data_IF_552750640062
#
_entry.id   IF_552750640062
#
_cell.length_a   1.000
_cell.length_b   1.000
_cell.length_c   1.000
_cell.angle_alpha   90.00
_cell.angle_beta   90.00
_cell.angle_gamma   90.00
#
_symmetry.space_group_name_H-M   'P 1'
#
loop_
_entity.id
_entity.type
_entity.pdbx_description
1 polymer ?
#
# COMPACT_ATOMS: atom_id res chain seq x y z
N UNK A 1 9.98 6.46 -31.74
CA UNK A 1 9.79 7.83 -30.76
C UNK A 1 10.02 7.47 -29.22
N UNK A 2 9.83 8.87 -28.37
CA UNK A 2 10.58 8.87 -27.29
C UNK A 2 9.52 7.81 -26.30
N UNK A 3 9.80 6.51 -26.28
CA UNK A 3 9.37 5.64 -25.07
C UNK A 3 9.34 6.87 -23.64
N UNK A 4 10.16 7.76 -23.53
CA UNK A 4 9.63 8.53 -22.34
C UNK A 4 8.33 9.32 -22.01
N UNK A 5 7.99 9.21 -23.09
CA UNK A 5 6.94 10.13 -22.83
C UNK A 5 5.14 9.30 -22.21
N UNK A 6 5.53 7.73 -22.75
CA UNK A 6 4.06 6.91 -22.52
C UNK A 6 4.59 6.41 -21.16
N UNK A 7 5.70 6.62 -20.72
CA UNK A 7 5.99 5.96 -19.18
C UNK A 7 5.71 7.55 -17.73
N UNK A 8 6.18 8.64 -18.32
CA UNK A 8 5.47 10.00 -17.88
C UNK A 8 4.08 9.92 -17.77
N UNK A 9 3.23 9.69 -18.97
CA UNK A 9 1.79 9.96 -18.79
C UNK A 9 1.71 8.43 -17.82
N UNK A 10 1.89 7.50 -17.57
CA UNK A 10 1.74 6.56 -16.80
C UNK A 10 2.07 6.50 -15.40
N UNK A 11 3.31 7.53 -15.03
CA UNK A 11 3.58 7.71 -13.63
C UNK A 11 2.58 9.15 -13.24
N UNK A 12 2.24 10.03 -14.17
CA UNK A 12 1.43 11.25 -13.52
C UNK A 12 0.26 10.45 -13.55
N UNK A 13 -0.38 9.45 -14.29
CA UNK A 13 -1.44 8.98 -13.83
C UNK A 13 -1.67 7.93 -12.51
N UNK A 14 -0.50 7.77 -12.20
CA UNK A 14 -0.78 6.62 -10.97
C UNK A 14 -0.45 7.19 -9.80
N UNK A 15 -0.03 8.42 -10.06
CA UNK A 15 0.27 9.77 -8.60
C UNK A 15 -1.22 10.25 -8.70
N UNK A 16 -2.07 10.90 -9.92
CA UNK A 16 -3.27 11.37 -9.54
C UNK A 16 -4.30 10.32 -9.05
N UNK A 17 -4.33 8.99 -9.69
CA UNK A 17 -5.24 7.85 -8.61
C UNK A 17 -4.68 7.87 -7.44
N UNK A 18 -3.18 8.07 -7.35
CA UNK A 18 -2.75 7.53 -6.16
C UNK A 18 -3.39 9.17 -4.65
N UNK A 19 -3.75 9.95 -5.24
CA UNK A 19 -4.22 11.12 -4.50
C UNK A 19 -5.79 11.68 -4.91
N UNK A 20 -6.20 10.34 -5.49
CA UNK A 20 -7.51 10.57 -5.62
C UNK A 20 -8.20 9.23 -4.02
N UNK A 21 -7.18 8.34 -4.28
CA UNK A 21 -7.23 7.14 -3.24
C UNK A 21 -7.11 7.84 -1.69
N UNK A 22 -6.10 8.76 -1.82
CA UNK A 22 -6.23 9.62 -0.05
C UNK A 22 -6.88 9.92 0.14
N UNK A 23 -7.36 10.91 -0.95
CA UNK A 23 -8.67 11.51 -0.81
C UNK A 23 -9.86 10.78 -0.15
N UNK A 24 -10.37 9.64 -1.23
CA UNK A 24 -11.87 8.68 -0.55
C UNK A 24 -11.24 8.36 0.89
N UNK A 25 -9.96 7.86 1.15
CA UNK A 25 -9.44 7.41 2.47
C UNK A 25 -9.73 8.24 3.47
N UNK A 26 -8.96 9.33 3.50
CA UNK A 26 -9.19 10.69 4.36
C UNK A 26 -10.66 10.86 4.85
N UNK A 27 -11.38 11.28 3.54
CA UNK A 27 -12.96 11.38 3.86
C UNK A 27 -13.90 10.00 4.11
N UNK A 28 -13.83 9.42 3.71
CA UNK A 28 -14.78 7.83 3.72
C UNK A 28 -14.25 6.82 4.33
N UNK A 29 -13.05 6.84 5.05
CA UNK A 29 -12.42 5.72 5.52
C UNK A 29 -12.23 4.37 4.78
N UNK A 30 -12.47 4.94 3.49
CA UNK A 30 -12.19 3.64 2.28
C UNK A 30 -11.92 3.81 1.15
N UNK A 31 -10.83 2.51 0.55
CA UNK A 31 -10.35 3.08 -0.50
C UNK A 31 -11.49 2.44 -1.65
N UNK A 32 -12.32 3.22 -2.84
CA UNK A 32 -13.27 2.18 -3.81
C UNK A 32 -12.43 1.22 -4.81
N UNK A 33 -13.28 0.14 -4.99
CA UNK A 33 -12.55 -1.10 -5.13
C UNK A 33 -12.27 -0.61 -7.17
N UNK A 34 -13.66 -0.17 -7.48
CA UNK A 34 -13.71 0.90 -8.99
C UNK A 34 -12.93 1.26 -9.21
N UNK A 35 -11.89 2.50 -8.16
CA UNK A 35 -10.60 3.21 -8.77
C UNK A 35 -9.54 2.17 -8.70
N UNK A 36 -9.17 1.19 -7.69
CA UNK A 36 -8.04 0.22 -7.79
C UNK A 36 -8.44 -0.46 -9.39
N UNK A 37 -9.58 -1.17 -9.73
CA UNK A 37 -9.38 -1.63 -10.81
C UNK A 37 -9.98 -1.10 -12.32
N UNK A 38 -9.97 0.40 -11.94
CA UNK A 38 -9.08 1.02 -13.45
C UNK A 38 -8.05 1.16 -13.74
N UNK A 39 -7.26 1.39 -12.29
CA UNK A 39 -5.68 1.45 -12.91
C UNK A 39 -5.20 0.12 -13.27
N UNK A 40 -5.76 -1.09 -12.59
CA UNK A 40 -5.26 -2.39 -12.85
C UNK A 40 -5.41 -2.47 -14.37
N UNK A 41 -6.51 -2.20 -14.97
CA UNK A 41 -7.36 -2.21 -16.60
C UNK A 41 -5.80 -1.61 -16.97
N UNK A 42 -5.87 -0.28 -16.33
CA UNK A 42 -5.43 1.41 -17.05
C UNK A 42 -3.91 1.02 -17.52
N UNK A 43 -3.14 0.00 -15.89
CA UNK A 43 -1.59 -0.79 -16.34
C UNK A 43 -1.83 -1.71 -17.52
N UNK A 44 -2.33 -2.41 -17.46
CA UNK A 44 -2.50 -3.91 -18.60
C UNK A 44 -2.45 -3.22 -20.08
N UNK A 45 -3.29 -2.86 -20.41
CA UNK A 45 -3.96 -1.50 -21.69
C UNK A 45 -2.69 -0.77 -21.72
N UNK A 46 -1.93 0.22 -21.02
CA UNK A 46 -0.57 1.06 -21.38
C UNK A 46 0.09 0.12 -21.35
N UNK A 47 0.65 -1.05 -20.94
CA UNK A 47 1.62 -1.81 -21.02
C UNK A 47 1.30 -2.73 -22.67
N UNK A 48 0.49 -3.10 -23.27
CA UNK A 48 -0.01 -3.43 -24.15
C UNK A 48 -0.24 -2.68 -25.48
N UNK A 49 -0.11 -1.54 -25.60
CA UNK A 49 -0.19 -0.69 -26.16
C UNK A 49 1.58 -0.29 -26.05
N UNK A 50 2.57 -0.13 -25.35
CA UNK A 50 3.41 0.01 -25.16
C UNK A 50 4.34 -1.20 -25.88
N UNK A 51 4.17 -2.40 -25.60
CA UNK A 51 4.83 -3.74 -26.41
C UNK A 51 4.52 -3.67 -27.28
N UNK A 52 3.50 -3.25 -28.34
CA UNK A 52 2.96 -3.09 -29.66
C UNK A 52 4.32 -2.25 -30.23
N UNK A 53 3.88 -1.18 -29.64
CA UNK A 53 4.88 0.32 -30.55
C UNK A 53 6.47 -0.33 -30.45
N UNK A 54 6.66 -0.90 -29.05
CA UNK A 54 8.27 -1.19 -29.01
C UNK A 54 8.25 -2.60 -29.54
N UNK A 55 7.55 -3.32 -30.02
CA UNK A 55 7.82 -4.97 -30.50
C UNK A 55 8.25 -5.59 -29.62
N UNK A 56 7.92 -5.66 -28.44
CA UNK A 56 8.78 -5.95 -27.46
C UNK A 56 7.75 -6.61 -26.37
N UNK A 57 7.42 -8.08 -26.44
CA UNK A 57 6.64 -8.26 -25.43
C UNK A 57 7.27 -8.48 -23.93
N UNK A 58 8.37 -8.14 -23.70
CA UNK A 58 9.00 -8.20 -22.55
C UNK A 58 7.88 -7.07 -21.10
N UNK A 59 7.95 -6.08 -21.95
CA UNK A 59 6.66 -5.31 -21.08
C UNK A 59 5.22 -5.43 -20.74
N UNK A 60 4.55 -6.44 -21.54
CA UNK A 60 3.12 -7.18 -21.42
C UNK A 60 3.80 -8.30 -20.07
N UNK A 61 4.99 -8.64 -19.95
CA UNK A 61 5.02 -9.99 -19.37
C UNK A 61 5.52 -9.52 -18.27
N UNK A 62 5.99 -8.22 -18.61
CA UNK A 62 7.23 -7.75 -17.01
C UNK A 62 5.48 -6.75 -16.09
N UNK A 63 4.53 -6.63 -16.49
CA UNK A 63 3.34 -5.90 -15.94
C UNK A 63 2.71 -6.94 -15.19
N UNK A 64 2.51 -8.11 -16.46
CA UNK A 64 1.50 -9.37 -15.47
C UNK A 64 2.80 -10.17 -14.40
N UNK A 65 3.90 -10.28 -14.68
CA UNK A 65 4.15 -10.72 -13.36
C UNK A 65 4.42 -9.79 -11.75
N UNK A 66 5.04 -8.52 -12.54
CA UNK A 66 4.54 -7.37 -11.07
C UNK A 66 3.52 -7.29 -10.57
N UNK A 67 2.51 -7.67 -11.05
CA UNK A 67 0.68 -7.54 -10.93
C UNK A 67 1.17 -9.02 -9.83
N UNK A 68 1.38 -10.08 -10.58
CA UNK A 68 1.16 -11.58 -9.75
C UNK A 68 2.15 -11.73 -8.51
N UNK A 69 3.35 -11.11 -8.40
CA UNK A 69 4.27 -11.21 -7.12
C UNK A 69 4.05 -9.87 -6.25
N UNK A 70 3.82 -8.87 -6.35
CA UNK A 70 2.97 -7.80 -5.53
C UNK A 70 1.90 -7.93 -5.05
N UNK A 71 0.49 -8.59 -5.75
CA UNK A 71 -0.12 -9.07 -5.16
C UNK A 71 -0.56 -10.13 -4.30
N UNK A 72 0.55 -11.42 -4.16
CA UNK A 72 0.91 -12.47 -3.49
C UNK A 72 1.18 -12.03 -2.19
N UNK A 73 2.27 -10.95 -2.06
CA UNK A 73 2.87 -10.48 -0.86
C UNK A 73 2.61 -9.08 -0.20
N UNK A 74 1.45 -8.68 -1.05
CA UNK A 74 0.70 -7.80 -0.32
C UNK A 74 -0.77 -8.20 -0.15
N UNK A 75 -1.16 -9.22 -0.28
CA UNK A 75 -2.12 -10.40 0.10
C UNK A 75 -1.73 -10.91 1.64
N UNK A 76 -0.41 -11.54 1.65
CA UNK A 76 -0.11 -12.20 2.84
C UNK A 76 0.23 -10.96 3.68
N UNK A 77 0.81 -10.13 3.14
CA UNK A 77 0.60 -9.12 4.38
C UNK A 77 -0.82 -8.74 4.94
N UNK A 78 -1.85 -8.02 4.38
CA UNK A 78 -3.35 -8.77 4.33
C UNK A 78 -3.90 -9.64 5.42
N UNK A 79 -3.60 -10.78 4.91
CA UNK A 79 -3.61 -11.97 6.40
C UNK A 79 -2.87 -12.24 6.93
N UNK A 80 -1.94 -11.29 7.75
CA UNK A 80 -1.14 -10.71 8.61
C UNK A 80 -1.66 -9.68 9.98
N UNK A 81 -2.92 -8.94 9.14
CA UNK A 81 -3.78 -7.88 9.60
C UNK A 81 -2.53 -6.58 9.63
N UNK A 82 -1.59 -6.61 8.62
CA UNK A 82 -0.73 -5.64 8.79
C UNK A 82 -1.18 -4.27 7.84
N UNK A 83 -1.46 -4.57 6.86
CA UNK A 83 -2.43 -3.38 5.99
C UNK A 83 -4.15 -3.54 5.55
N UNK A 84 -3.94 -2.60 5.23
CA UNK A 84 -6.11 -2.54 5.05
C UNK A 84 -6.04 -3.12 3.73
N UNK A 85 -6.97 -3.91 3.26
CA UNK A 85 -7.35 -4.85 2.01
C UNK A 85 -7.43 -3.40 0.61
N UNK A 86 -7.62 -2.12 0.64
CA UNK A 86 -7.43 -0.88 0.10
C UNK A 86 -5.54 -0.91 -0.66
N UNK A 87 -5.36 -1.06 0.30
CA UNK A 87 -3.86 -0.62 0.19
C UNK A 87 -3.43 -1.97 -0.63
N UNK A 88 -3.54 -3.41 -0.34
CA UNK A 88 -3.16 -4.48 -1.22
C UNK A 88 -3.68 -4.42 -2.74
N UNK A 89 -4.81 -3.48 -3.06
CA UNK A 89 -5.45 -3.38 -4.38
C UNK A 89 -4.82 -2.48 -5.14
N UNK A 90 -4.38 -1.09 -4.71
CA UNK A 90 -3.63 -0.12 -4.52
C UNK A 90 -2.73 -0.51 -5.31
N UNK A 91 -1.47 -1.33 -4.36
CA UNK A 91 0.12 -1.24 -4.64
C UNK A 91 0.39 -2.64 -5.80
N UNK A 92 -1.05 -3.17 -5.95
CA UNK A 92 -1.06 -4.25 -7.09
C UNK A 92 -1.25 -3.73 -8.23
N UNK A 93 -2.35 -2.19 -8.53
CA UNK A 93 -2.75 -1.30 -9.67
C UNK A 93 -1.47 -0.95 -10.08
N UNK A 94 -0.33 -0.05 -8.82
CA UNK A 94 0.68 0.87 -9.09
C UNK A 94 1.69 -0.47 -9.86
N UNK A 95 1.73 -1.27 -9.83
CA UNK A 95 2.77 -2.49 -9.73
C UNK A 95 2.62 -3.23 -10.98
N UNK A 96 1.14 -3.24 -11.82
CA UNK A 96 1.07 -3.47 -13.10
C UNK A 96 1.14 -2.47 -14.29
N UNK A 97 0.73 -0.31 -13.80
CA UNK A 97 1.33 0.58 -14.60
C UNK A 97 2.51 0.43 -14.74
N UNK A 98 3.74 0.57 -13.75
CA UNK A 98 4.78 0.49 -13.63
C UNK A 98 5.18 -0.55 -12.82
N UNK A 99 6.12 -1.90 -13.82
CA UNK A 99 6.14 -2.89 -13.44
C UNK A 99 7.87 -3.07 -12.90
N UNK A 100 8.79 -2.22 -13.87
CA UNK A 100 10.03 -2.16 -13.34
C UNK A 100 10.72 -0.93 -13.56
N UNK A 101 11.65 -0.40 -12.65
CA UNK A 101 12.20 0.93 -12.58
C UNK A 101 12.39 1.93 -13.60
N UNK A 102 12.28 2.71 -13.70
CA UNK A 102 12.46 3.92 -14.81
C UNK A 102 13.42 4.37 -14.63
N UNK A 103 14.44 4.28 -15.85
CA UNK A 103 15.86 4.89 -16.08
C UNK A 103 15.47 6.29 -16.34
N UNK A 104 15.50 7.47 -15.71
CA UNK A 104 15.34 8.69 -16.13
C UNK A 104 16.74 9.70 -15.79
N UNK A 105 17.19 9.37 -17.00
CA UNK A 105 18.85 9.90 -16.75
C UNK A 105 18.72 11.17 -15.91
N UNK A 106 17.75 12.25 -16.18
CA UNK A 106 18.08 13.53 -15.34
C UNK A 106 17.94 13.33 -13.80
N UNK A 107 17.17 12.24 -13.18
CA UNK A 107 16.20 12.03 -11.94
C UNK A 107 17.17 10.78 -11.19
N UNK A 108 18.12 10.44 -11.69
CA UNK A 108 18.90 9.25 -10.80
C UNK A 108 18.54 8.69 -9.47
N UNK A 109 16.97 8.42 -10.23
CA UNK A 109 16.11 7.16 -9.24
C UNK A 109 16.53 6.11 -8.98
N UNK A 110 17.42 5.41 -8.08
CA UNK A 110 17.80 4.43 -8.11
C UNK A 110 16.54 3.34 -7.25
N UNK A 111 16.41 1.95 -7.35
CA UNK A 111 17.21 1.42 -8.42
C UNK A 111 16.99 1.41 -9.80
N UNK A 112 17.69 1.63 -11.15
CA UNK A 112 17.90 1.91 -12.10
C UNK A 112 17.61 0.23 -12.86
N UNK A 113 17.99 -0.68 -12.40
CA UNK A 113 17.20 -2.43 -12.73
C UNK A 113 16.89 -3.12 -11.39
N UNK A 114 15.66 -3.16 -10.44
CA UNK A 114 16.15 -3.69 -9.48
C UNK A 114 15.23 -5.32 -10.15
N UNK A 115 15.91 -5.78 -9.63
CA UNK A 115 15.37 -7.30 -9.76
C UNK A 115 13.74 -7.72 -9.29
N UNK A 116 13.49 -6.47 -8.32
CA UNK A 116 11.83 -6.90 -7.57
C UNK A 116 11.22 -5.69 -8.70
N UNK A 117 9.72 -5.63 -8.09
CA UNK A 117 8.66 -4.80 -8.93
C UNK A 117 9.23 -3.76 -8.64
N UNK A 118 8.97 -2.44 -8.93
CA UNK A 118 8.65 -0.63 -8.96
C UNK A 118 8.05 -0.73 -6.92
N UNK A 119 6.86 -1.41 -7.46
CA UNK A 119 5.70 -0.97 -6.32
C UNK A 119 6.53 -1.40 -4.74
N UNK A 120 7.11 -2.20 -4.58
CA UNK A 120 7.93 -2.20 -3.59
C UNK A 120 8.90 -0.93 -3.44
N UNK A 121 9.57 -0.59 -4.10
CA UNK A 121 10.49 0.33 -3.93
C UNK A 121 9.58 1.12 -3.05
N UNK A 122 8.46 1.93 -3.97
CA UNK A 122 7.61 2.43 -3.10
C UNK A 122 7.11 2.52 -2.12
N UNK A 123 6.75 1.29 -1.37
CA UNK A 123 6.50 0.59 -0.03
C UNK A 123 7.62 0.80 0.74
N UNK A 124 8.92 0.14 0.32
CA UNK A 124 10.08 0.72 1.63
C UNK A 124 10.16 2.54 1.84
N UNK A 125 10.22 2.84 0.52
CA UNK A 125 10.33 4.47 0.13
C UNK A 125 9.31 5.05 1.26
N UNK A 126 8.11 4.73 1.01
CA UNK A 126 6.37 5.81 1.74
C UNK A 126 7.05 4.76 3.62
N UNK A 127 7.29 3.82 4.41
CA UNK A 127 7.63 3.54 5.06
C UNK A 127 8.78 4.25 5.87
N UNK A 128 10.30 4.77 5.05
CA UNK A 128 11.08 5.76 5.53
C UNK A 128 10.83 7.00 5.58
N UNK A 129 9.67 7.45 4.75
CA UNK A 129 9.51 8.52 4.61
C UNK A 129 8.50 9.01 6.06
N UNK A 130 7.80 8.18 5.96
CA UNK A 130 6.72 8.28 7.21
C UNK A 130 7.25 7.85 8.66
N UNK A 131 8.58 7.27 8.74
CA UNK A 131 9.13 7.40 9.81
C UNK A 131 9.12 8.25 10.93
N UNK A 132 10.33 9.11 10.41
CA UNK A 132 10.87 10.24 10.87
C UNK A 132 9.28 11.23 11.42
N UNK A 133 8.03 11.27 10.71
CA UNK A 133 7.06 12.24 10.92
C UNK A 133 6.22 11.43 11.98
N UNK A 134 6.31 10.05 12.18
CA UNK A 134 5.54 9.33 12.88
C UNK A 134 6.39 9.33 14.59
N UNK A 135 7.76 9.41 14.32
CA UNK A 135 8.81 9.72 15.89
C UNK A 135 8.31 10.78 16.46
N UNK A 136 8.68 12.14 15.44
CA UNK A 136 7.89 13.12 15.95
C UNK A 136 6.65 13.08 16.49
N UNK A 137 5.56 13.05 15.72
CA UNK A 137 4.41 12.78 16.18
C UNK A 137 3.57 12.51 17.67
N UNK A 138 4.78 10.97 17.94
CA UNK A 138 4.16 10.24 19.07
C UNK A 138 4.99 11.13 20.54
N UNK A 139 5.94 11.41 20.16
CA UNK A 139 7.25 12.37 21.14
C UNK A 139 6.32 13.52 21.58
N UNK A 140 5.68 14.27 20.51
CA UNK A 140 4.75 15.48 20.20
C UNK A 140 3.71 15.19 21.76
N UNK A 141 2.80 13.89 21.54
CA UNK A 141 1.57 12.99 21.52
C UNK A 141 2.24 13.18 23.37
N UNK A 142 3.32 11.89 23.78
CA UNK A 142 3.81 11.81 24.68
C UNK A 142 4.41 12.95 25.68
N UNK A 143 4.67 14.46 25.21
CA UNK A 143 5.32 15.37 25.55
C UNK A 143 3.43 15.74 26.23
N UNK A 144 3.20 16.22 25.58
CA UNK A 144 1.44 16.80 26.12
C UNK A 144 0.71 15.76 27.04
N UNK A 145 0.54 14.48 26.70
CA UNK A 145 -0.09 13.83 27.49
C UNK A 145 0.85 13.31 28.72
N UNK A 146 0.55 13.66 30.14
CA UNK A 146 1.21 12.97 31.34
C UNK A 146 0.89 11.66 31.32
N UNK A 147 0.48 10.96 30.06
CA UNK A 147 0.96 8.73 29.95
C UNK A 147 2.15 8.70 30.79
N UNK A 148 3.05 9.62 30.32
CA UNK A 148 4.57 9.10 30.79
C UNK A 148 5.45 9.01 32.18
N UNK A 149 4.28 10.18 32.61
CA UNK A 149 4.75 10.31 34.51
C UNK A 149 4.48 9.55 35.17
N UNK A 150 3.27 8.43 34.69
CA UNK A 150 2.55 7.11 35.73
C UNK A 150 3.42 5.67 35.71
N UNK A 151 4.20 5.91 33.82
CA UNK A 151 4.34 4.34 33.87
C UNK A 151 5.55 4.02 32.35
N UNK A 152 6.82 4.60 33.15
CA UNK A 152 8.03 4.46 32.58
C UNK A 152 8.55 3.27 32.40
N UNK A 153 7.35 1.53 32.95
CA UNK A 153 7.42 0.62 32.70
C UNK A 153 6.94 0.07 31.39
N UNK A 154 5.85 1.12 30.94
CA UNK A 154 4.81 0.76 29.52
C UNK A 154 5.88 0.97 28.17
N UNK A 155 7.17 1.59 28.73
CA UNK A 155 8.40 1.37 27.35
C UNK A 155 8.81 0.14 27.46
N UNK A 156 9.12 -0.18 28.39
CA UNK A 156 9.77 -1.70 28.78
C UNK A 156 8.86 -2.95 28.32
N UNK A 157 7.67 -2.66 28.92
CA UNK A 157 6.64 -3.68 28.40
C UNK A 157 6.20 -3.97 27.23
N UNK A 158 6.49 -2.76 26.53
CA UNK A 158 5.80 -3.09 24.78
C UNK A 158 6.82 -4.00 24.07
N UNK A 159 7.86 -3.76 24.66
CA UNK A 159 8.82 -5.00 23.73
C UNK A 159 8.23 -6.35 24.18
N UNK A 160 7.63 -6.58 25.29
CA UNK A 160 7.42 -7.87 26.07
C UNK A 160 6.23 -8.77 24.84
N UNK A 161 6.48 -10.12 24.29
CA UNK A 161 5.60 -10.70 23.35
C UNK A 161 4.30 -10.59 23.99
N UNK A 162 3.97 -11.40 25.50
CA UNK A 162 2.98 -11.04 25.96
C UNK A 162 2.10 -9.83 25.94
N UNK A 163 2.18 -8.71 26.01
CA UNK A 163 2.09 -7.44 26.46
C UNK A 163 1.67 -7.11 24.63
N UNK A 164 2.29 -7.67 23.77
CA UNK A 164 1.82 -7.44 22.67
C UNK A 164 0.72 -8.22 22.06
N UNK A 165 0.87 -9.49 22.47
CA UNK A 165 -0.75 -10.62 22.02
C UNK A 165 -1.84 -9.94 22.93
N UNK A 166 -1.63 -9.05 24.22
CA UNK A 166 -2.75 -9.22 25.01
C UNK A 166 -3.20 -7.56 24.29
N UNK A 167 -2.75 -6.79 23.27
CA UNK A 167 -3.14 -5.46 22.73
C UNK A 167 -3.81 -5.50 21.70
N UNK A 168 -3.05 -7.01 21.17
CA UNK A 168 -3.58 -7.64 19.28
C UNK A 168 -4.84 -8.18 19.79
N UNK A 169 -5.23 -8.68 21.13
CA UNK A 169 -6.15 -9.62 21.49
C UNK A 169 -7.34 -8.29 21.33
N UNK A 170 -7.22 -7.11 22.53
CA UNK A 170 -8.55 -6.07 22.69
C UNK A 170 -8.25 -5.31 21.53
N UNK A 171 -7.42 -4.77 20.86
CA UNK A 171 -7.52 -3.92 20.04
C UNK A 171 -7.99 -4.12 18.75
N UNK A 172 -7.68 -5.23 18.37
CA UNK A 172 -8.24 -5.62 17.05
C UNK A 172 -9.33 -6.47 16.93
N UNK A 173 -9.99 -7.22 17.72
CA UNK A 173 -10.64 -7.92 18.04
C UNK A 173 -12.38 -6.89 18.77
N UNK A 174 -12.92 -6.49 17.70
CA UNK A 174 -14.07 -5.61 17.89
C UNK A 174 -15.09 -6.48 17.05
N UNK A 175 -16.31 -6.14 18.44
CA UNK A 175 -18.12 -6.86 17.85
C UNK A 175 -18.66 -5.76 16.75
N UNK A 176 -18.37 -5.40 15.63
CA UNK A 176 -19.15 -4.74 15.01
C UNK A 176 -20.48 -5.48 14.09
N UNK A 177 -21.67 -4.91 14.44
CA UNK A 177 -23.10 -5.20 13.74
C UNK A 177 -23.04 -5.32 12.17
N UNK A 178 -23.71 -5.79 11.83
CA UNK A 178 -23.50 -6.09 10.12
C UNK A 178 -23.80 -5.49 9.35
N UNK A 179 -24.66 -4.00 9.90
CA UNK A 179 -24.88 -3.43 9.10
C UNK A 179 -23.95 -1.94 9.16
N UNK A 180 -22.98 -2.29 9.94
CA UNK A 180 -21.62 -1.25 10.40
C UNK A 180 -20.20 -1.27 9.77
N UNK A 181 -20.69 -2.88 8.50
CA UNK A 181 -19.34 -3.36 8.26
C UNK A 181 -19.19 -2.34 6.79
N UNK A 182 -17.84 -2.25 6.81
CA UNK A 182 -17.19 -1.73 5.55
C UNK A 182 -16.27 -2.37 5.01
N UNK A 183 -16.24 -1.88 3.35
CA UNK A 183 -15.69 -2.45 2.47
C UNK A 183 -13.80 -2.86 2.83
N UNK A 184 -13.52 -4.15 2.92
CA UNK A 184 -11.84 -3.73 3.31
C UNK A 184 -11.81 -4.39 5.24
N UNK A 185 -12.63 -4.49 5.46
CA UNK A 185 -12.88 -5.27 6.89
C UNK A 185 -12.56 -6.66 7.25
N UNK A 186 -11.62 -7.14 7.83
CA UNK A 186 -11.20 -8.32 8.13
C UNK A 186 -11.81 -8.85 9.26
N UNK A 187 -12.67 -10.04 8.53
CA UNK A 187 -13.85 -10.49 9.90
C UNK A 187 -13.40 -12.00 10.75
N UNK A 188 -13.26 -11.87 11.87
CA UNK A 188 -12.19 -13.22 12.33
C UNK A 188 -13.23 -14.45 12.86
N UNK A 189 -14.69 -14.00 13.02
CA UNK A 189 -15.69 -14.82 13.52
C UNK A 189 -17.35 -13.64 13.62
N UNK A 190 -18.00 -14.63 12.82
CA UNK A 190 -19.51 -13.98 12.94
C UNK A 190 -20.24 -14.81 13.56
N UNK A 191 -21.02 -14.10 14.35
CA UNK A 191 -22.14 -14.28 15.11
C UNK A 191 -23.49 -14.15 14.70
N UNK A 192 -24.04 -14.93 14.34
CA UNK A 192 -25.87 -14.87 14.31
C UNK A 192 -26.64 -15.22 15.52
N UNK A 193 -27.24 -13.97 16.09
CA UNK A 193 -28.08 -14.42 16.55
C UNK A 193 -29.32 -14.22 16.40
N UNK A 194 -30.09 -15.75 16.56
CA UNK A 194 -31.22 -16.39 15.77
C UNK A 194 -32.16 -15.57 16.64
#
# INVERSE_FOLDING_TARGET
MNFSTIFLIQIVITILFSICATIYDVKRNYVPELLCYILVVFGLVSNLIFSLISNNIKFILASFISMLITYLITYLLWKLEMWGGGDVRLFTGIATVIPSGLNIDFLNIFPVLSIYPFSFSVVVNSILVSFPFLVIFVTYVMIKGDMFKRNTDILFNIFNINSLKLIQKNTLNKTVPINDLKEGNILNNYYFNN
#
